data_IF_685469432784
#
_entry.id   IF_685469432784
#
_cell.length_a   1.000
_cell.length_b   1.000
_cell.length_c   1.000
_cell.angle_alpha   90.00
_cell.angle_beta   90.00
_cell.angle_gamma   90.00
#
_symmetry.space_group_name_H-M   'P 1'
#
loop_
_entity.id
_entity.type
_entity.pdbx_description
1 polymer ?
#
# COMPACT_ATOMS: atom_id res chain seq x y z
N UNK A 1 -65.96 -47.67 -76.59
CA UNK A 1 -65.19 -48.18 -75.79
C UNK A 1 -64.01 -46.88 -75.46
N UNK A 2 -64.10 -45.94 -74.20
CA UNK A 2 -63.25 -45.30 -74.72
C UNK A 2 -62.43 -45.42 -73.31
N UNK A 3 -61.42 -44.67 -73.61
CA UNK A 3 -60.55 -44.59 -73.11
C UNK A 3 -59.95 -43.08 -72.60
N UNK A 4 -60.03 -42.74 -71.19
CA UNK A 4 -60.42 -41.66 -70.45
C UNK A 4 -58.52 -41.49 -70.07
N UNK A 5 -57.65 -40.90 -70.64
CA UNK A 5 -56.56 -40.13 -70.57
C UNK A 5 -56.48 -39.09 -69.57
N UNK A 6 -56.36 -39.19 -68.34
CA UNK A 6 -56.49 -37.97 -67.34
C UNK A 6 -54.69 -37.56 -67.69
N UNK A 7 -54.89 -36.42 -68.27
CA UNK A 7 -53.31 -35.56 -67.70
C UNK A 7 -53.33 -34.88 -66.54
N UNK A 8 -51.75 -34.83 -66.19
CA UNK A 8 -51.99 -34.83 -64.82
C UNK A 8 -50.59 -33.53 -65.28
N UNK A 9 -50.91 -32.55 -65.15
CA UNK A 9 -50.21 -31.29 -64.85
C UNK A 9 -49.55 -30.98 -63.74
N UNK A 10 -47.91 -31.48 -63.64
CA UNK A 10 -47.33 -30.90 -62.76
C UNK A 10 -46.96 -29.13 -62.54
N UNK A 11 -47.41 -29.03 -61.49
CA UNK A 11 -47.51 -27.64 -61.02
C UNK A 11 -46.15 -26.96 -61.00
N UNK A 12 -45.41 -26.83 -61.83
CA UNK A 12 -44.05 -26.02 -61.98
C UNK A 12 -44.47 -24.64 -60.42
N UNK A 13 -44.03 -24.80 -59.18
CA UNK A 13 -43.76 -23.71 -58.68
C UNK A 13 -42.46 -22.88 -59.22
N UNK A 14 -43.17 -21.70 -59.73
CA UNK A 14 -42.53 -20.46 -59.88
C UNK A 14 -41.74 -19.81 -59.10
N UNK A 15 -40.45 -20.24 -59.07
CA UNK A 15 -39.89 -19.65 -57.62
C UNK A 15 -39.80 -17.71 -58.01
N UNK A 16 -40.48 -17.13 -57.66
CA UNK A 16 -39.95 -16.02 -58.00
C UNK A 16 -38.88 -15.33 -57.31
N UNK A 17 -38.18 -14.87 -58.75
CA UNK A 17 -36.93 -14.22 -58.48
C UNK A 17 -37.30 -13.13 -57.13
N UNK A 18 -37.98 -12.29 -57.27
CA UNK A 18 -38.46 -10.97 -56.22
C UNK A 18 -39.00 -12.04 -54.91
N UNK A 19 -38.60 -12.92 -53.97
CA UNK A 19 -39.08 -13.26 -52.76
C UNK A 19 -37.78 -12.48 -51.88
N UNK A 20 -37.91 -11.35 -51.96
CA UNK A 20 -37.00 -10.39 -51.15
C UNK A 20 -37.21 -10.39 -49.03
N UNK A 21 -38.01 -11.56 -49.25
CA UNK A 21 -37.93 -12.14 -47.90
C UNK A 21 -37.65 -13.04 -47.41
N UNK A 22 -36.24 -13.61 -47.69
CA UNK A 22 -35.46 -14.73 -47.85
C UNK A 22 -34.17 -14.62 -47.72
N UNK A 23 -33.70 -13.49 -48.15
CA UNK A 23 -32.14 -12.92 -47.51
C UNK A 23 -31.90 -11.26 -47.02
N UNK A 24 -31.74 -11.86 -45.55
CA UNK A 24 -31.50 -10.95 -44.88
C UNK A 24 -30.24 -11.15 -45.01
N UNK A 25 -29.93 -9.55 -45.70
CA UNK A 25 -28.51 -9.11 -46.01
C UNK A 25 -28.05 -8.45 -44.67
N UNK A 26 -27.28 -9.84 -43.98
CA UNK A 26 -26.53 -9.29 -42.48
C UNK A 26 -25.09 -8.26 -43.45
N UNK A 27 -25.30 -6.97 -42.53
CA UNK A 27 -24.31 -5.87 -42.41
C UNK A 27 -22.79 -7.12 -42.60
N UNK A 28 -21.50 -6.13 -43.20
CA UNK A 28 -20.36 -7.06 -43.15
C UNK A 28 -19.98 -7.40 -41.96
N UNK A 29 -20.23 -6.20 -40.86
CA UNK A 29 -19.74 -6.34 -39.57
C UNK A 29 -20.64 -7.40 -38.79
N UNK A 30 -22.03 -7.61 -39.11
CA UNK A 30 -22.69 -8.90 -38.73
C UNK A 30 -21.57 -10.03 -38.78
N UNK A 31 -21.92 -10.35 -40.20
CA UNK A 31 -21.11 -11.26 -40.64
C UNK A 31 -19.44 -11.41 -40.09
N UNK A 32 -18.99 -10.89 -39.89
CA UNK A 32 -17.54 -10.76 -38.72
C UNK A 32 -17.72 -10.91 -37.57
N UNK A 33 -18.86 -10.64 -36.81
CA UNK A 33 -18.89 -10.58 -35.46
C UNK A 33 -19.39 -12.61 -35.38
N UNK A 34 -20.28 -12.72 -36.35
CA UNK A 34 -20.98 -14.34 -36.19
C UNK A 34 -20.03 -15.25 -36.49
N UNK A 35 -19.13 -14.80 -37.27
CA UNK A 35 -17.90 -15.52 -37.16
C UNK A 35 -16.91 -15.70 -36.17
N UNK A 36 -16.52 -14.65 -35.41
CA UNK A 36 -15.95 -14.65 -34.33
C UNK A 36 -16.32 -15.47 -33.25
N UNK A 37 -17.30 -15.18 -32.77
CA UNK A 37 -18.34 -15.44 -31.47
C UNK A 37 -18.55 -17.34 -31.85
N UNK A 38 -18.29 -17.30 -32.76
CA UNK A 38 -17.89 -18.86 -33.44
C UNK A 38 -16.43 -19.60 -33.04
N UNK A 39 -15.65 -18.79 -32.91
CA UNK A 39 -14.60 -19.40 -32.66
C UNK A 39 -14.17 -19.34 -31.04
N UNK A 40 -14.00 -20.45 -30.29
CA UNK A 40 -14.30 -20.31 -29.35
C UNK A 40 -12.51 -19.98 -28.56
N UNK A 41 -11.65 -20.23 -29.04
CA UNK A 41 -10.34 -19.51 -28.86
C UNK A 41 -10.73 -17.38 -28.64
N UNK A 42 -11.08 -17.22 -29.93
CA UNK A 42 -11.14 -15.78 -30.13
C UNK A 42 -11.96 -15.16 -28.83
N UNK A 43 -13.03 -16.17 -28.61
CA UNK A 43 -14.01 -15.69 -27.11
C UNK A 43 -13.20 -15.61 -26.06
N UNK A 44 -12.49 -16.73 -25.80
CA UNK A 44 -11.48 -16.69 -24.46
C UNK A 44 -10.46 -15.50 -24.62
N UNK A 45 -10.00 -15.45 -25.84
CA UNK A 45 -9.18 -14.22 -25.95
C UNK A 45 -9.70 -12.78 -25.68
N UNK A 46 -10.84 -12.42 -26.29
CA UNK A 46 -11.67 -11.40 -26.06
C UNK A 46 -12.02 -11.20 -24.49
N UNK A 47 -12.64 -12.32 -23.64
CA UNK A 47 -12.62 -12.59 -22.39
C UNK A 47 -11.65 -12.22 -21.17
N UNK A 48 -10.43 -13.04 -21.66
CA UNK A 48 -9.38 -11.96 -20.98
C UNK A 48 -9.24 -10.87 -21.25
N UNK A 49 -9.24 -10.58 -22.37
CA UNK A 49 -9.07 -8.89 -22.29
C UNK A 49 -9.81 -7.79 -22.27
N UNK A 50 -11.27 -8.09 -21.86
CA UNK A 50 -11.87 -7.17 -21.15
C UNK A 50 -12.01 -7.61 -19.85
N UNK A 51 -11.84 -9.12 -19.33
CA UNK A 51 -11.39 -8.91 -17.84
C UNK A 51 -10.06 -8.09 -17.94
N UNK A 52 -8.84 -7.98 -18.20
CA UNK A 52 -7.78 -6.91 -17.65
C UNK A 52 -8.26 -5.42 -18.03
N UNK A 53 -8.80 -5.64 -19.08
CA UNK A 53 -9.40 -3.92 -19.11
C UNK A 53 -10.31 -3.12 -18.12
N UNK A 54 -11.32 -3.82 -17.50
CA UNK A 54 -12.06 -4.20 -16.46
C UNK A 54 -11.26 -3.82 -15.24
N UNK A 55 -10.24 -4.93 -15.03
CA UNK A 55 -9.24 -4.57 -13.70
C UNK A 55 -8.38 -3.18 -14.05
N UNK A 56 -7.64 -3.34 -14.97
CA UNK A 56 -7.27 -1.93 -15.15
C UNK A 56 -7.77 -0.58 -14.14
N UNK A 57 -9.22 -0.25 -15.07
CA UNK A 57 -9.95 0.75 -14.42
C UNK A 57 -10.66 0.62 -13.43
N UNK A 58 -11.19 -0.31 -12.65
CA UNK A 58 -11.54 -0.72 -11.69
C UNK A 58 -10.48 -0.79 -10.50
N UNK A 59 -9.39 -2.11 -11.10
CA UNK A 59 -8.46 -1.70 -9.73
C UNK A 59 -8.23 -0.28 -8.88
N UNK A 60 -8.34 0.61 -9.93
CA UNK A 60 -7.32 1.57 -9.10
C UNK A 60 -8.65 2.62 -8.12
N UNK A 61 -10.42 1.91 -8.50
CA UNK A 61 -10.93 2.55 -7.54
C UNK A 61 -11.30 1.66 -6.22
N UNK A 62 -11.41 0.14 -6.49
CA UNK A 62 -10.93 -0.76 -5.57
C UNK A 62 -9.89 -0.63 -4.72
N UNK A 63 -8.96 -0.12 -5.04
CA UNK A 63 -7.75 -0.75 -4.12
C UNK A 63 -7.52 0.87 -2.80
N UNK A 64 -7.26 0.75 -1.49
CA UNK A 64 -7.40 1.74 -0.64
C UNK A 64 -6.08 2.63 -1.00
N UNK A 65 -5.06 2.39 -2.06
CA UNK A 65 -4.18 3.13 -2.18
C UNK A 65 -4.10 4.05 -2.88
N UNK A 66 -3.28 5.17 -2.43
CA UNK A 66 -2.69 5.95 -3.90
C UNK A 66 -1.83 5.19 -5.03
N UNK A 67 -1.84 6.29 -6.20
CA UNK A 67 -1.19 6.35 -7.11
C UNK A 67 0.64 6.31 -7.00
N UNK A 68 0.55 7.31 -5.87
CA UNK A 68 2.09 7.77 -5.28
C UNK A 68 2.62 7.24 -4.21
N UNK A 69 1.63 6.14 -3.50
CA UNK A 69 1.92 5.62 -2.59
C UNK A 69 3.05 4.69 -2.29
N UNK A 70 4.27 4.89 -1.28
CA UNK A 70 5.35 4.01 -1.19
C UNK A 70 5.33 3.60 -0.13
N UNK A 71 5.19 2.15 -0.11
CA UNK A 71 5.24 1.40 0.53
C UNK A 71 6.94 1.05 1.23
N UNK A 72 7.19 1.54 2.47
CA UNK A 72 8.43 1.10 2.91
C UNK A 72 8.62 0.61 3.82
N UNK A 73 8.94 -0.86 3.01
CA UNK A 73 8.85 -2.05 4.44
C UNK A 73 10.09 -2.26 5.79
N UNK A 74 9.78 -1.50 6.78
CA UNK A 74 10.37 -1.41 7.94
C UNK A 74 10.80 -2.58 8.59
N UNK A 75 10.14 -3.58 8.13
CA UNK A 75 10.21 -4.93 8.36
C UNK A 75 11.40 -6.10 8.34
N UNK A 76 11.91 -5.43 6.26
CA UNK A 76 13.23 -5.75 5.97
C UNK A 76 14.65 -5.23 7.11
N UNK A 77 14.46 -5.31 8.23
CA UNK A 77 15.64 -4.73 8.60
C UNK A 77 16.81 -5.08 8.75
N UNK A 78 17.52 -4.76 8.54
CA UNK A 78 19.26 -4.84 9.03
C UNK A 78 19.23 -5.16 9.98
N UNK A 79 19.70 -6.52 10.34
CA UNK A 79 20.09 -7.32 11.37
C UNK A 79 20.55 -5.89 12.32
N UNK A 80 20.03 -6.09 13.55
CA UNK A 80 20.44 -5.10 14.65
C UNK A 80 21.98 -5.90 14.87
N UNK A 81 23.19 -5.22 14.30
CA UNK A 81 24.08 -5.66 14.73
C UNK A 81 25.17 -5.12 16.19
N UNK A 82 25.09 -5.96 17.13
CA UNK A 82 25.78 -5.42 18.10
C UNK A 82 26.99 -4.36 17.69
N UNK A 83 26.82 -3.13 18.50
CA UNK A 83 27.28 -1.86 18.23
C UNK A 83 27.24 -0.58 17.13
N UNK A 84 25.97 -1.05 16.47
CA UNK A 84 25.30 -0.18 15.65
C UNK A 84 24.83 1.08 16.32
N UNK A 85 24.70 2.58 16.39
CA UNK A 85 24.32 2.95 17.45
C UNK A 85 23.49 4.25 16.11
N UNK A 86 23.62 3.72 14.88
CA UNK A 86 22.88 4.62 13.56
C UNK A 86 22.67 4.14 12.62
N UNK A 87 21.60 4.42 11.99
CA UNK A 87 21.26 3.27 10.90
C UNK A 87 21.59 4.46 9.48
N UNK A 88 21.26 4.15 8.18
CA UNK A 88 21.17 4.86 6.91
C UNK A 88 19.57 5.36 6.72
N UNK A 89 19.02 4.59 7.55
CA UNK A 89 17.56 5.06 7.23
C UNK A 89 16.92 4.80 8.34
N UNK A 90 15.87 5.73 8.26
CA UNK A 90 14.97 5.81 9.91
C UNK A 90 14.46 4.80 10.22
N UNK A 91 14.12 4.66 11.37
CA UNK A 91 13.50 3.19 12.14
C UNK A 91 12.23 3.55 12.57
N UNK A 92 10.91 3.04 12.91
CA UNK A 92 9.92 3.60 13.45
C UNK A 92 9.60 2.87 14.32
N UNK A 93 9.63 3.28 15.29
CA UNK A 93 8.92 2.18 16.66
C UNK A 93 7.97 3.12 16.93
N UNK A 94 6.59 1.69 17.46
CA UNK A 94 5.36 1.77 17.68
C UNK A 94 5.51 2.13 19.07
N UNK A 95 4.60 3.08 19.40
CA UNK A 95 4.29 2.81 21.59
C UNK A 95 3.68 1.58 21.49
N UNK A 96 4.34 1.33 23.18
CA UNK A 96 3.53 0.20 23.77
C UNK A 96 1.78 0.31 23.25
N UNK A 97 1.33 -0.76 23.16
CA UNK A 97 -0.36 -0.62 23.16
C UNK A 97 -0.80 -0.06 21.73
N UNK A 98 -0.29 0.99 21.33
CA UNK A 98 -0.61 1.69 20.09
C UNK A 98 -0.89 0.46 18.35
N UNK A 99 -2.09 0.81 17.92
CA UNK A 99 -1.53 -0.03 16.73
C UNK A 99 -1.20 1.25 15.38
N UNK A 100 -0.24 1.39 14.98
CA UNK A 100 0.35 2.19 14.44
C UNK A 100 1.15 1.47 12.45
N UNK A 101 0.31 1.09 11.81
CA UNK A 101 1.20 0.23 11.00
C UNK A 101 1.66 1.07 10.08
N UNK A 102 2.35 0.01 8.97
CA UNK A 102 2.95 0.24 8.17
C UNK A 102 3.08 1.07 7.20
N UNK A 103 1.69 1.30 6.97
CA UNK A 103 0.82 2.68 5.44
C UNK A 103 1.09 3.50 6.57
N UNK A 104 0.63 3.81 7.42
CA UNK A 104 0.58 5.10 8.41
C UNK A 104 2.07 5.63 8.48
N UNK A 105 3.13 4.52 8.92
CA UNK A 105 4.53 4.75 8.93
C UNK A 105 5.10 5.44 7.56
N UNK A 106 4.87 4.75 6.78
CA UNK A 106 5.43 5.33 5.60
C UNK A 106 4.55 6.53 5.29
N UNK A 107 3.33 7.38 5.23
CA UNK A 107 2.92 8.53 5.11
C UNK A 107 3.29 9.43 6.05
N UNK A 108 4.11 9.33 7.35
CA UNK A 108 4.89 9.72 8.61
C UNK A 108 5.94 10.03 8.01
N UNK A 109 6.47 9.26 7.00
CA UNK A 109 7.61 9.30 6.80
C UNK A 109 7.81 10.16 5.43
N UNK A 110 6.48 10.44 4.28
CA UNK A 110 6.85 11.08 3.28
C UNK A 110 6.07 12.46 4.16
N UNK A 111 5.32 12.75 4.69
CA UNK A 111 5.11 14.28 5.60
C UNK A 111 6.83 14.80 6.04
N UNK A 112 7.07 14.00 6.71
CA UNK A 112 8.92 14.44 7.40
C UNK A 112 9.16 14.83 6.32
N UNK A 113 9.15 14.01 5.44
CA UNK A 113 10.51 14.21 3.98
C UNK A 113 9.83 15.69 3.37
N UNK A 114 8.66 16.23 3.29
CA UNK A 114 8.14 17.17 2.60
C UNK A 114 8.15 18.55 3.89
N UNK A 115 8.62 18.16 5.18
CA UNK A 115 8.48 19.18 6.14
C UNK A 115 6.88 19.89 6.60
N UNK A 116 6.30 18.46 6.01
CA UNK A 116 5.35 18.57 6.58
C UNK A 116 4.49 17.89 8.01
N UNK A 117 3.63 18.90 8.93
CA UNK A 117 3.94 18.81 10.65
C UNK A 117 2.25 17.98 11.01
N UNK A 118 1.54 17.85 9.75
CA UNK A 118 0.13 17.32 9.87
C UNK A 118 0.09 16.25 8.61
N UNK A 119 -0.24 14.89 8.73
CA UNK A 119 -1.00 14.05 7.43
C UNK A 119 -2.46 13.46 8.11
N UNK A 120 -3.12 12.89 6.90
CA UNK A 120 -4.46 12.48 7.23
C UNK A 120 -4.40 10.85 6.69
N UNK A 121 -4.84 9.75 7.69
CA UNK A 121 -4.73 8.29 7.20
C UNK A 121 -6.10 7.27 7.84
N UNK A 122 -6.85 7.39 6.82
CA UNK A 122 -7.79 6.94 7.08
C UNK A 122 -9.17 7.28 8.03
N UNK A 123 -9.49 8.53 7.35
CA UNK A 123 -9.69 10.10 8.44
C UNK A 123 -9.57 9.88 9.60
N UNK A 124 -8.44 9.82 10.08
CA UNK A 124 -7.72 10.22 10.85
C UNK A 124 -6.17 11.40 10.68
N UNK A 125 -6.41 12.14 11.57
CA UNK A 125 -5.44 12.80 11.50
C UNK A 125 -4.03 12.76 12.93
N UNK A 126 -3.21 13.36 12.28
CA UNK A 126 -2.28 12.84 12.70
C UNK A 126 -1.08 14.40 12.77
N UNK A 127 -0.41 14.14 13.99
CA UNK A 127 0.45 15.36 13.98
C UNK A 127 2.21 14.86 14.04
N UNK A 128 2.56 15.65 13.39
CA UNK A 128 4.26 15.20 13.52
C UNK A 128 5.12 16.17 14.16
N UNK A 129 5.70 15.69 15.36
CA UNK A 129 7.16 16.83 15.70
C UNK A 129 8.21 16.63 15.05
N UNK A 130 8.76 17.20 14.28
CA UNK A 130 9.74 16.82 13.63
C UNK A 130 11.12 17.85 14.24
N UNK A 131 11.59 16.75 15.47
CA UNK A 131 12.88 17.46 16.03
C UNK A 131 14.10 17.95 15.29
N UNK A 132 14.35 16.73 14.04
CA UNK A 132 15.45 17.37 13.53
C UNK A 132 15.02 16.36 12.29
N UNK A 133 16.44 16.45 11.14
CA UNK A 133 16.41 15.38 9.86
C UNK A 133 16.20 14.36 10.22
N UNK A 134 16.69 13.63 11.60
CA UNK A 134 17.33 12.64 11.97
C UNK A 134 15.55 11.45 12.78
N UNK A 135 15.27 12.61 13.12
CA UNK A 135 14.23 12.23 14.29
C UNK A 135 12.72 13.08 14.10
N UNK A 136 11.99 12.47 14.87
CA UNK A 136 10.55 12.79 14.84
C UNK A 136 9.92 12.39 15.46
N UNK A 137 8.82 12.84 16.36
CA UNK A 137 7.61 11.61 16.79
C UNK A 137 6.37 12.17 16.11
N UNK A 138 5.36 10.81 16.28
CA UNK A 138 4.14 10.91 15.60
C UNK A 138 3.06 10.79 16.56
N UNK A 139 2.27 11.71 16.75
CA UNK A 139 0.65 12.05 17.62
C UNK A 139 -0.35 11.48 16.72
N UNK A 140 -1.13 11.22 17.82
CA UNK A 140 -2.83 11.34 17.07
C UNK A 140 -3.46 12.16 18.68
N UNK A 141 -3.73 13.47 18.13
CA UNK A 141 -4.11 14.12 19.23
C UNK A 141 -3.04 14.60 20.41
N UNK A 142 -3.23 14.26 21.99
CA UNK A 142 -2.00 14.28 22.42
C UNK A 142 -1.66 12.72 22.62
N UNK A 143 -1.87 11.43 21.83
CA UNK A 143 -1.66 10.62 22.44
C UNK A 143 -0.16 10.10 21.47
N UNK A 144 0.72 9.66 22.07
CA UNK A 144 2.04 9.43 21.59
C UNK A 144 1.72 8.01 20.33
N UNK A 145 2.25 7.76 18.96
CA UNK A 145 1.92 7.00 18.09
C UNK A 145 3.46 6.10 18.31
N UNK A 146 3.98 6.66 18.12
CA UNK A 146 5.57 5.92 18.04
C UNK A 146 6.33 7.33 17.42
N UNK A 147 7.50 7.02 16.98
CA UNK A 147 8.87 7.68 16.53
C UNK A 147 9.59 7.26 15.65
N UNK A 148 10.44 7.85 14.87
CA UNK A 148 10.98 7.81 13.88
C UNK A 148 12.37 8.15 13.75
N UNK A 149 13.23 6.91 14.28
CA UNK A 149 14.78 7.83 14.20
C UNK A 149 16.03 6.79 13.45
N UNK A 150 17.29 7.99 13.08
CA UNK A 150 18.09 7.26 12.71
C UNK A 150 18.90 6.25 13.77
N UNK A 151 19.00 7.49 14.67
CA UNK A 151 19.71 6.63 16.00
C UNK A 151 19.31 5.76 16.58
N UNK A 152 20.00 4.82 17.54
CA UNK A 152 19.39 3.85 18.20
C UNK A 152 19.92 4.16 19.54
N UNK A 153 18.94 3.61 20.82
CA UNK A 153 19.00 3.56 21.65
C UNK A 153 19.44 1.85 22.42
N UNK A 154 20.53 1.20 22.39
CA UNK A 154 20.96 -0.03 22.98
C UNK A 154 21.36 -0.14 24.12
N UNK A 155 20.73 -0.97 24.96
CA UNK A 155 20.90 -1.74 26.31
C UNK A 155 22.36 -2.18 26.20
N UNK A 156 23.05 -1.59 27.29
CA UNK A 156 24.49 -2.21 27.72
C UNK A 156 24.44 -3.66 28.16
N UNK A 157 25.47 -4.09 28.00
CA UNK A 157 25.76 -6.00 27.98
C UNK A 157 25.43 -6.18 29.77
N UNK A 158 24.35 -6.87 29.92
CA UNK A 158 23.56 -7.00 31.09
C UNK A 158 22.52 -5.80 32.09
N UNK A 159 22.56 -4.59 31.38
CA UNK A 159 21.69 -4.19 32.02
C UNK A 159 20.22 -4.30 31.60
N UNK A 160 19.56 -3.83 32.21
CA UNK A 160 17.40 -3.45 32.04
C UNK A 160 17.05 -3.32 30.58
N UNK A 161 16.66 -3.64 30.10
CA UNK A 161 15.75 -3.58 28.73
C UNK A 161 14.99 -1.93 28.70
N UNK A 162 15.74 -0.72 28.21
CA UNK A 162 14.97 0.50 28.05
C UNK A 162 13.27 -0.54 27.34
N UNK A 163 12.58 0.74 28.01
CA UNK A 163 11.46 0.86 27.56
C UNK A 163 10.90 1.94 26.44
N UNK A 164 9.72 1.90 26.00
CA UNK A 164 9.56 2.90 25.05
C UNK A 164 9.88 4.42 25.15
N UNK A 165 8.88 4.69 26.62
CA UNK A 165 9.63 6.05 27.16
C UNK A 165 10.98 6.63 27.47
N UNK A 166 11.59 5.64 28.15
CA UNK A 166 12.95 5.70 28.12
C UNK A 166 14.08 6.19 26.74
N UNK A 167 13.51 5.37 25.27
CA UNK A 167 14.17 5.34 24.86
C UNK A 167 13.58 6.80 24.11
N UNK A 168 12.16 6.76 24.22
CA UNK A 168 11.84 8.45 23.58
C UNK A 168 12.75 9.58 24.14
N UNK A 169 12.65 9.46 25.23
CA UNK A 169 13.26 10.84 26.16
C UNK A 169 15.13 10.60 26.24
N UNK A 170 15.53 9.76 25.37
CA UNK A 170 16.90 9.50 25.09
C UNK A 170 17.35 10.02 23.97
N UNK A 171 16.40 9.78 22.88
CA UNK A 171 16.36 10.49 21.44
C UNK A 171 16.21 12.10 21.34
N UNK A 172 15.05 12.50 22.48
CA UNK A 172 14.66 13.82 22.45
C UNK A 172 15.73 14.78 23.14
N UNK A 173 16.42 13.96 24.36
CA UNK A 173 17.29 14.86 24.56
C UNK A 173 18.73 14.60 24.06
N UNK A 174 19.05 13.71 23.65
CA UNK A 174 20.28 13.93 22.23
C UNK A 174 20.27 14.57 21.14
N UNK A 175 18.67 15.04 20.40
CA UNK A 175 18.62 16.11 20.00
C UNK A 175 18.43 16.99 19.65
N UNK A 176 18.10 17.46 21.24
CA UNK A 176 18.17 18.94 21.61
C UNK A 176 19.34 19.56 22.15
N UNK A 177 20.08 18.50 22.25
CA UNK A 177 21.97 18.21 22.91
C UNK A 177 21.41 18.73 24.94
N UNK A 178 20.70 17.96 25.00
CA UNK A 178 20.91 17.99 26.52
C UNK A 178 21.19 16.79 27.08
N UNK A 179 22.02 17.30 28.50
CA UNK A 179 23.06 16.23 28.74
C UNK A 179 22.50 15.19 29.82
N UNK A 180 20.96 15.65 30.73
CA UNK A 180 20.50 14.99 31.64
C UNK A 180 18.71 14.94 31.12
N UNK A 181 18.22 13.67 31.13
CA UNK A 181 16.80 13.43 30.96
C UNK A 181 15.84 12.63 32.15
N UNK A 182 14.66 12.62 32.00
CA UNK A 182 14.01 11.90 33.58
C UNK A 182 13.35 10.99 32.74
N UNK A 183 13.05 9.84 32.52
CA UNK A 183 11.89 8.94 32.35
C UNK A 183 11.22 7.59 33.12
N UNK A 184 9.91 7.55 33.62
CA UNK A 184 9.96 6.67 34.57
C UNK A 184 10.45 6.60 35.57
N UNK A 185 10.81 8.39 36.36
CA UNK A 185 10.54 8.27 37.87
C UNK A 185 12.53 8.29 37.84
N UNK A 186 12.75 7.70 36.89
CA UNK A 186 14.66 8.00 37.52
C UNK A 186 15.19 8.46 36.16
N UNK A 187 16.51 9.82 36.58
CA UNK A 187 16.94 10.55 36.00
C UNK A 187 18.17 10.00 35.46
N UNK A 188 18.58 10.42 33.84
CA UNK A 188 19.46 9.68 33.31
C UNK A 188 20.35 10.65 33.14
N UNK A 189 21.75 10.63 33.11
CA UNK A 189 22.52 11.31 32.37
C UNK A 189 23.46 11.08 30.92
N UNK A 190 23.71 11.81 30.51
CA UNK A 190 24.02 11.49 28.61
C UNK A 190 25.64 12.40 28.85
N UNK A 191 26.42 11.33 28.44
CA UNK A 191 27.54 11.91 28.03
C UNK A 191 27.82 12.36 26.35
N UNK A 192 28.97 12.82 26.44
CA UNK A 192 29.44 13.75 25.11
C UNK A 192 29.71 12.27 23.67
N UNK A 193 29.71 10.85 24.20
CA UNK A 193 29.72 10.18 23.36
C UNK A 193 28.51 9.47 23.33
N UNK A 194 27.25 9.64 24.13
CA UNK A 194 25.96 9.44 23.97
C UNK A 194 25.75 8.09 24.91
N UNK A 195 26.31 7.91 25.44
CA UNK A 195 26.39 6.83 27.16
C UNK A 195 25.77 7.22 27.97
N UNK A 196 24.57 6.09 28.25
CA UNK A 196 23.50 6.88 29.21
C UNK A 196 23.78 5.84 30.44
N UNK A 197 23.59 7.21 31.48
CA UNK A 197 23.99 6.30 32.80
C UNK A 197 22.95 6.86 33.82
N UNK A 198 22.89 6.05 34.51
CA UNK A 198 22.13 6.05 36.18
C UNK A 198 22.93 5.58 36.97
N UNK A 199 22.38 6.88 38.21
CA UNK A 199 23.04 5.99 39.77
C UNK A 199 24.50 5.75 39.70
N UNK A 200 25.09 6.65 38.28
CA UNK A 200 27.03 5.88 38.29
C UNK A 200 27.22 4.94 37.20
N UNK A 201 26.07 4.10 37.30
CA UNK A 201 26.28 2.76 36.77
C UNK A 201 25.94 3.39 34.88
N UNK A 202 26.77 2.76 33.79
CA UNK A 202 26.44 2.99 32.85
C UNK A 202 25.19 1.92 32.02
N UNK A 203 24.06 2.64 31.40
CA UNK A 203 23.00 1.42 30.75
C UNK A 203 22.48 1.39 29.48
N UNK A 204 23.64 2.31 28.77
CA UNK A 204 23.12 2.00 27.24
C UNK A 204 23.77 3.22 26.89
#
# INVERSE_FOLDING_TARGET
MSENTQNQNPQQEQYSLNDDRRVKVLSPGALVAKRFFRNRLAVVGLSILVAMFVFSFIGGLVSPYGQDEQFFTYTQMSKEYVGVTRNDTMRFVVADGQDFGSIAQSKALEASKKGETEFTYKDVDYTLDLVNDDFYVVYKGNTVMGYASRDLVNEADGADKFNFETKLAALTAMANGEEEFAANGVDYALDEDGNITAGGATLG
#
